data_IF_513739158045
#
_entry.id   IF_513739158045
#
_cell.length_a   1.000
_cell.length_b   1.000
_cell.length_c   1.000
_cell.angle_alpha   90.00
_cell.angle_beta   90.00
_cell.angle_gamma   90.00
#
_symmetry.space_group_name_H-M   'P 1'
#
loop_
_entity.id
_entity.type
_entity.pdbx_description
1 polymer ?
#
# COMPACT_ATOMS: atom_id res chain seq x y z
N UNK A 1 -7.00 39.55 -15.02
CA UNK A 1 -7.77 38.50 -15.08
C UNK A 1 -7.15 37.07 -14.36
N UNK A 2 -7.59 36.14 -14.12
CA UNK A 2 -7.49 34.95 -13.50
C UNK A 2 -8.11 33.69 -14.51
N UNK A 3 -6.94 32.83 -14.60
CA UNK A 3 -7.80 31.51 -15.37
C UNK A 3 -7.56 30.66 -13.67
N UNK A 4 -8.55 29.49 -14.17
CA UNK A 4 -8.48 28.38 -13.07
C UNK A 4 -8.16 26.89 -13.76
N UNK A 5 -7.65 26.06 -13.52
CA UNK A 5 -7.21 25.00 -13.85
C UNK A 5 -6.76 24.14 -12.43
N UNK A 6 -7.77 22.80 -13.12
CA UNK A 6 -7.83 21.80 -11.78
C UNK A 6 -6.90 21.18 -11.25
N UNK A 7 -6.98 21.08 -10.01
CA UNK A 7 -6.14 20.28 -9.22
C UNK A 7 -6.81 19.13 -8.63
N UNK A 8 -6.47 17.64 -9.29
CA UNK A 8 -6.89 16.32 -8.88
C UNK A 8 -6.18 15.59 -7.57
N UNK A 9 -6.85 15.19 -6.84
CA UNK A 9 -6.06 14.44 -5.46
C UNK A 9 -6.84 13.15 -5.69
N UNK A 10 -5.93 12.32 -6.10
CA UNK A 10 -6.09 10.78 -6.41
C UNK A 10 -6.31 9.74 -5.52
N UNK A 11 -6.90 9.02 -5.06
CA UNK A 11 -6.77 7.70 -4.13
C UNK A 11 -6.43 6.78 -5.16
N UNK A 12 -5.19 5.84 -4.62
CA UNK A 12 -5.58 4.79 -5.49
C UNK A 12 -5.07 3.47 -4.34
N UNK A 13 -5.83 2.32 -4.40
CA UNK A 13 -5.72 1.43 -3.02
C UNK A 13 -6.94 1.93 -1.60
N UNK A 14 -6.82 1.32 -1.39
CA UNK A 14 -7.38 1.75 0.23
C UNK A 14 -6.64 2.33 1.23
N UNK A 15 -7.30 3.87 1.85
CA UNK A 15 -6.86 4.53 3.03
C UNK A 15 -7.08 5.61 2.91
N UNK A 16 -6.43 6.50 3.72
CA UNK A 16 -6.62 8.23 3.96
C UNK A 16 -5.30 8.75 3.51
N UNK A 17 -5.45 10.04 2.31
CA UNK A 17 -4.15 10.60 1.81
C UNK A 17 -3.42 11.28 3.10
N UNK A 18 -2.69 11.85 3.31
CA UNK A 18 -1.96 12.96 3.75
C UNK A 18 -2.71 14.15 3.15
N UNK A 19 -3.22 15.10 4.36
CA UNK A 19 -3.75 16.67 4.14
C UNK A 19 -2.60 17.42 3.87
N UNK A 20 -2.98 17.96 3.08
CA UNK A 20 -1.77 19.14 2.75
C UNK A 20 -2.17 20.07 1.49
N UNK A 21 -1.51 20.86 1.43
CA UNK A 21 -1.81 21.72 0.16
C UNK A 21 -0.49 21.67 -0.87
N UNK A 22 -0.81 21.65 -2.10
CA UNK A 22 -0.09 21.55 -3.08
C UNK A 22 0.46 23.13 -4.01
N UNK A 23 1.51 23.58 -3.93
CA UNK A 23 2.45 24.49 -4.48
C UNK A 23 2.39 24.40 -5.81
N UNK A 24 2.39 25.67 -6.97
CA UNK A 24 3.03 25.59 -7.36
C UNK A 24 4.33 26.38 -8.38
N UNK A 25 4.95 26.75 -9.42
CA UNK A 25 5.72 27.49 -9.69
C UNK A 25 5.90 27.78 -10.86
N UNK A 26 5.70 28.71 -11.57
CA UNK A 26 5.76 29.01 -13.34
C UNK A 26 7.17 29.87 -13.55
N UNK A 27 7.88 29.60 -14.65
CA UNK A 27 8.75 30.42 -15.12
C UNK A 27 8.62 30.40 -16.52
N UNK A 28 8.77 31.35 -17.46
CA UNK A 28 9.09 31.89 -19.09
C UNK A 28 9.80 30.33 -19.41
N UNK A 29 9.55 30.23 -20.33
CA UNK A 29 10.63 29.70 -21.18
C UNK A 29 11.15 30.39 -22.56
N UNK A 30 9.92 30.91 -23.50
CA UNK A 30 10.31 31.43 -24.39
C UNK A 30 9.32 32.85 -25.05
N UNK A 31 9.46 33.60 -25.49
CA UNK A 31 8.38 34.77 -26.19
C UNK A 31 8.84 34.53 -27.23
N UNK A 32 7.73 34.27 -28.55
CA UNK A 32 7.86 34.49 -30.01
C UNK A 32 7.25 35.15 -30.32
N UNK A 33 7.85 36.24 -31.34
CA UNK A 33 6.86 37.14 -32.19
C UNK A 33 6.00 36.82 -33.13
N UNK A 34 5.07 37.66 -33.67
CA UNK A 34 3.89 37.73 -34.06
C UNK A 34 4.57 36.32 -35.83
N UNK A 35 5.91 36.38 -36.22
CA UNK A 35 6.25 35.84 -37.10
C UNK A 35 7.19 34.46 -36.86
N UNK A 36 7.31 34.09 -35.36
CA UNK A 36 7.68 32.88 -34.97
C UNK A 36 9.20 33.72 -34.73
N UNK A 37 9.72 34.33 -34.70
CA UNK A 37 11.21 34.27 -34.50
C UNK A 37 11.37 34.75 -32.77
N UNK A 38 12.03 33.87 -31.97
CA UNK A 38 12.33 34.37 -30.73
C UNK A 38 12.52 35.58 -30.15
N UNK A 39 11.45 36.28 -29.31
CA UNK A 39 11.33 37.05 -28.39
C UNK A 39 12.58 37.71 -27.52
N UNK A 40 13.41 38.35 -27.39
CA UNK A 40 14.51 38.58 -26.54
C UNK A 40 14.27 38.98 -25.14
N UNK A 41 14.47 38.30 -24.07
CA UNK A 41 14.19 39.86 -22.92
C UNK A 41 12.87 40.04 -22.34
N UNK A 42 12.91 39.70 -20.92
CA UNK A 42 11.29 40.37 -20.44
C UNK A 42 10.45 39.71 -20.90
N UNK A 43 9.95 38.35 -20.84
CA UNK A 43 9.02 37.97 -21.12
C UNK A 43 7.90 37.92 -19.54
N UNK A 44 7.16 38.43 -19.51
CA UNK A 44 6.33 38.63 -18.27
C UNK A 44 5.88 37.42 -18.17
N UNK A 45 5.80 37.10 -16.69
CA UNK A 45 5.45 35.91 -16.14
C UNK A 45 4.58 36.06 -15.14
N UNK A 46 2.86 35.50 -15.01
CA UNK A 46 1.80 35.55 -14.48
C UNK A 46 2.26 34.88 -13.40
N UNK A 47 1.48 35.10 -11.61
CA UNK A 47 1.41 33.84 -10.66
C UNK A 47 0.81 32.86 -10.64
N UNK A 48 1.11 31.53 -9.95
CA UNK A 48 0.51 30.50 -9.46
C UNK A 48 0.02 30.56 -8.22
N UNK A 49 -1.63 29.77 -8.26
CA UNK A 49 -1.58 29.94 -6.71
C UNK A 49 -1.38 28.39 -6.16
N UNK A 50 -1.89 28.19 -5.15
CA UNK A 50 -1.94 26.86 -4.50
C UNK A 50 -3.48 25.61 -4.13
N UNK A 51 -3.46 24.65 -4.49
CA UNK A 51 -4.58 23.81 -4.07
C UNK A 51 -4.95 23.31 -2.80
N UNK A 52 -5.67 24.22 -1.78
CA UNK A 52 -5.52 22.94 -0.71
C UNK A 52 -6.13 22.48 -0.15
N UNK A 53 -5.57 20.75 0.32
CA UNK A 53 -6.22 19.84 0.94
C UNK A 53 -6.00 19.61 2.18
N UNK A 54 -5.72 20.40 3.10
CA UNK A 54 -5.76 20.82 4.52
C UNK A 54 -6.98 20.01 5.09
N UNK A 55 -8.36 19.89 4.58
CA UNK A 55 -9.32 19.48 4.94
C UNK A 55 -9.71 18.20 4.24
N UNK A 56 -9.09 17.79 2.83
CA UNK A 56 -9.62 17.60 1.99
C UNK A 56 -9.28 15.81 1.66
N UNK A 57 -9.38 14.81 2.02
CA UNK A 57 -8.54 13.21 1.57
C UNK A 57 -8.46 13.49 -0.18
N UNK A 58 -7.56 12.50 -0.87
CA UNK A 58 -7.54 11.90 -2.11
C UNK A 58 -8.83 11.04 -1.96
N UNK A 59 -9.97 10.97 -2.89
CA UNK A 59 -10.85 9.78 -3.40
C UNK A 59 -10.23 8.96 -4.62
N UNK A 60 -11.58 7.73 -4.86
CA UNK A 60 -10.95 6.67 -5.61
C UNK A 60 -11.69 7.60 -7.46
N UNK A 61 -12.89 8.45 -7.16
CA UNK A 61 -12.69 9.47 -8.24
C UNK A 61 -12.11 10.73 -8.87
N UNK A 62 -11.07 10.94 -7.45
CA UNK A 62 -10.20 12.58 -7.65
C UNK A 62 -11.03 13.65 -6.84
N UNK A 63 -10.30 13.92 -5.85
CA UNK A 63 -11.16 15.09 -5.02
C UNK A 63 -10.25 16.29 -5.60
N UNK A 64 -11.22 17.28 -6.39
CA UNK A 64 -10.69 18.43 -7.31
C UNK A 64 -11.07 19.79 -6.22
N UNK A 65 -10.04 20.82 -6.28
CA UNK A 65 -10.10 22.33 -6.20
C UNK A 65 -9.35 23.02 -7.40
N UNK A 66 -9.44 24.16 -7.07
CA UNK A 66 -8.83 24.98 -8.27
C UNK A 66 -7.44 25.43 -8.27
N UNK A 67 -6.66 25.37 -9.10
CA UNK A 67 -5.26 26.68 -9.16
C UNK A 67 -5.54 27.80 -10.21
N UNK A 68 -5.49 28.96 -9.52
CA UNK A 68 -5.38 30.28 -10.33
C UNK A 68 -4.13 30.58 -10.83
N UNK A 69 -4.40 30.34 -11.77
CA UNK A 69 -2.94 31.33 -12.97
C UNK A 69 -3.64 32.95 -13.15
N UNK A 70 -2.38 33.96 -12.54
CA UNK A 70 -3.45 35.03 -12.74
C UNK A 70 -2.29 36.01 -13.03
N UNK A 71 -2.80 36.76 -14.48
CA UNK A 71 -2.03 37.49 -15.04
C UNK A 71 -1.88 39.19 -15.06
N UNK A 72 -2.44 39.36 -13.76
CA UNK A 72 -3.00 40.88 -13.70
C UNK A 72 -1.83 41.85 -13.37
N UNK A 73 -0.94 41.09 -13.12
CA UNK A 73 1.13 41.96 -12.92
C UNK A 73 2.05 41.86 -14.35
N UNK A 74 0.79 40.79 -15.30
CA UNK A 74 1.69 40.83 -16.81
C UNK A 74 1.77 41.60 -17.22
N UNK A 75 2.62 42.85 -17.95
CA UNK A 75 2.22 43.84 -19.00
C UNK A 75 3.35 43.27 -20.07
N UNK A 76 2.06 42.90 -21.04
CA UNK A 76 2.55 42.36 -22.34
C UNK A 76 2.30 43.65 -23.06
N UNK A 77 3.75 44.06 -23.85
CA UNK A 77 3.91 45.25 -24.90
C UNK A 77 3.65 44.91 -25.82
N UNK A 78 3.62 43.31 -26.88
CA UNK A 78 3.68 43.15 -27.87
C UNK A 78 3.06 41.52 -27.96
N UNK A 79 2.22 41.86 -29.73
CA UNK A 79 1.76 40.98 -30.09
C UNK A 79 2.90 39.67 -30.32
N UNK A 80 2.45 38.51 -29.90
CA UNK A 80 3.04 37.15 -30.31
C UNK A 80 2.69 36.01 -29.27
N UNK A 81 3.65 34.86 -29.05
CA UNK A 81 3.21 33.94 -28.62
C UNK A 81 4.40 33.83 -27.78
N UNK A 82 4.06 33.75 -26.32
CA UNK A 82 4.25 33.37 -25.03
C UNK A 82 4.22 32.08 -23.83
N UNK A 83 5.47 30.98 -24.38
CA UNK A 83 5.51 29.62 -23.53
C UNK A 83 6.06 30.04 -22.11
N UNK A 84 5.37 29.17 -21.26
CA UNK A 84 5.47 29.03 -19.36
C UNK A 84 5.75 27.32 -19.44
N UNK A 85 6.83 27.07 -18.34
CA UNK A 85 6.55 25.79 -17.76
C UNK A 85 5.73 25.98 -16.68
N UNK A 86 4.61 25.20 -15.99
CA UNK A 86 4.14 25.09 -14.77
C UNK A 86 4.73 24.11 -14.09
N UNK A 87 5.22 23.97 -13.19
CA UNK A 87 6.04 22.82 -12.15
C UNK A 87 5.44 22.79 -10.41
N UNK A 88 4.77 22.03 -9.98
CA UNK A 88 4.50 20.98 -9.02
C UNK A 88 5.55 21.29 -8.08
N UNK A 89 5.52 21.47 -6.65
CA UNK A 89 6.25 21.87 -6.14
C UNK A 89 6.76 20.50 -5.21
N UNK A 90 7.76 19.62 -4.95
CA UNK A 90 7.33 18.30 -4.63
C UNK A 90 7.07 18.34 -3.23
N UNK A 91 6.06 17.01 -2.95
CA UNK A 91 6.08 16.34 -1.51
C UNK A 91 6.67 15.60 -0.94
N UNK A 92 7.10 15.53 0.81
CA UNK A 92 7.82 14.75 1.44
C UNK A 92 6.85 13.26 1.88
N UNK A 93 5.32 13.86 1.67
CA UNK A 93 4.24 12.74 2.41
C UNK A 93 4.31 11.56 1.11
N UNK A 94 5.01 10.34 1.66
CA UNK A 94 5.44 8.53 1.24
C UNK A 94 3.87 8.30 0.93
N UNK A 95 4.27 7.95 -0.35
CA UNK A 95 2.74 7.21 -0.87
C UNK A 95 2.31 8.61 -2.23
N UNK A 96 2.92 9.57 -1.86
CA UNK A 96 2.47 10.93 -3.31
C UNK A 96 3.12 11.05 -4.43
N UNK A 97 2.58 10.43 -5.19
CA UNK A 97 3.37 10.98 -6.77
C UNK A 97 2.57 12.41 -7.60
N UNK A 98 3.31 13.07 -7.13
CA UNK A 98 3.36 14.63 -7.93
C UNK A 98 2.85 14.41 -9.50
N UNK A 99 2.03 15.83 -10.00
CA UNK A 99 1.94 16.04 -11.51
C UNK A 99 2.92 15.79 -12.47
N UNK A 100 3.22 15.90 -13.77
CA UNK A 100 4.22 15.96 -14.18
C UNK A 100 4.16 17.49 -14.72
N UNK A 101 5.33 18.38 -15.01
CA UNK A 101 5.18 19.86 -15.54
C UNK A 101 4.64 19.70 -16.64
N UNK A 102 3.66 20.96 -16.92
CA UNK A 102 3.25 21.03 -17.93
C UNK A 102 3.86 22.25 -18.96
N UNK A 103 3.44 22.59 -19.96
CA UNK A 103 3.39 23.89 -20.53
C UNK A 103 2.58 24.49 -20.61
N UNK A 104 1.98 26.08 -20.79
CA UNK A 104 1.29 26.73 -21.12
C UNK A 104 1.82 28.12 -21.83
N UNK A 105 0.58 28.12 -23.14
CA UNK A 105 1.27 29.02 -24.30
C UNK A 105 -0.14 30.03 -24.04
N UNK A 106 0.67 31.34 -23.84
CA UNK A 106 -0.46 32.96 -23.95
C UNK A 106 -0.17 33.01 -25.31
N UNK A 107 -0.99 33.31 -25.98
CA UNK A 107 -1.32 34.20 -27.23
C UNK A 107 -1.55 35.73 -27.13
N UNK A 108 -0.75 36.61 -27.47
CA UNK A 108 -1.44 38.35 -27.16
C UNK A 108 -1.39 38.83 -28.71
N UNK A 109 -2.32 39.30 -29.00
CA UNK A 109 -3.00 39.92 -30.38
C UNK A 109 -2.80 41.59 -30.00
N UNK A 110 -3.16 42.49 -31.05
CA UNK A 110 -3.58 43.90 -30.81
C UNK A 110 -5.07 44.11 -29.80
N UNK A 111 -5.41 44.63 -29.28
CA UNK A 111 -6.48 45.41 -28.86
C UNK A 111 -6.80 46.71 -29.77
N UNK A 112 -8.05 46.00 -31.06
CA UNK A 112 -7.85 47.24 -31.62
C UNK A 112 -9.55 47.89 -31.35
N UNK A 113 -10.06 47.45 -30.40
CA UNK A 113 -10.92 48.45 -29.40
C UNK A 113 -10.32 49.48 -28.48
N UNK A 114 -9.06 48.90 -27.75
CA UNK A 114 -8.82 50.24 -26.75
C UNK A 114 -7.67 50.54 -26.99
N UNK A 115 -6.53 50.11 -27.82
CA UNK A 115 -5.66 50.14 -28.53
C UNK A 115 -4.73 49.59 -27.45
N UNK A 116 -3.52 49.35 -27.96
CA UNK A 116 -2.40 48.32 -27.48
C UNK A 116 -2.41 46.54 -28.07
N UNK A 117 -2.14 45.94 -26.69
CA UNK A 117 -2.23 44.30 -26.58
C UNK A 117 -3.18 43.40 -25.73
N UNK A 118 -3.95 43.12 -26.32
CA UNK A 118 -4.78 41.90 -25.06
C UNK A 118 -4.15 40.07 -25.16
N UNK A 119 -4.71 39.68 -24.20
CA UNK A 119 -4.39 38.26 -24.43
C UNK A 119 -5.76 37.45 -25.36
N UNK A 120 -5.59 37.23 -26.22
CA UNK A 120 -6.50 36.05 -27.06
C UNK A 120 -6.71 35.42 -26.53
N UNK A 121 -5.53 34.25 -25.86
CA UNK A 121 -5.98 32.90 -25.76
C UNK A 121 -4.68 32.23 -24.65
N UNK A 122 -5.03 31.35 -23.87
CA UNK A 122 -4.75 30.31 -22.97
C UNK A 122 -4.64 29.13 -23.13
N UNK A 123 -3.60 28.86 -23.74
CA UNK A 123 -3.74 27.06 -24.07
C UNK A 123 -2.42 26.61 -23.56
N UNK A 124 -2.93 24.94 -23.04
CA UNK A 124 -2.22 23.95 -22.09
C UNK A 124 -1.96 22.84 -22.74
N UNK A 125 -0.26 22.37 -22.80
CA UNK A 125 0.19 21.12 -23.62
C UNK A 125 -0.32 20.06 -22.77
N UNK A 126 -1.37 19.42 -23.50
CA UNK A 126 -1.73 17.70 -22.83
C UNK A 126 -1.03 16.71 -23.34
N UNK A 127 0.10 16.07 -22.81
CA UNK A 127 0.84 15.05 -22.70
C UNK A 127 -0.41 14.15 -23.71
N UNK A 128 -0.06 13.22 -24.70
CA UNK A 128 -0.95 11.97 -25.15
C UNK A 128 -0.96 10.71 -23.94
N UNK A 129 -2.10 10.49 -23.91
CA UNK A 129 -2.34 8.78 -23.53
C UNK A 129 -1.80 7.78 -23.62
N UNK A 130 -0.73 8.12 -25.14
CA UNK A 130 0.02 6.86 -25.26
C UNK A 130 1.77 7.07 -26.12
N UNK A 131 2.41 6.95 -25.56
CA UNK A 131 3.85 6.91 -25.47
C UNK A 131 4.07 7.49 -26.99
N UNK A 132 3.28 6.39 -28.32
CA UNK A 132 3.26 6.44 -30.06
C UNK A 132 2.28 7.95 -30.48
N UNK A 133 1.45 8.63 -29.86
CA UNK A 133 0.77 9.90 -29.95
C UNK A 133 1.58 11.08 -29.59
N UNK A 134 1.80 12.43 -30.68
CA UNK A 134 1.77 13.82 -30.36
C UNK A 134 1.10 14.32 -28.91
N UNK A 135 1.20 14.90 -28.02
CA UNK A 135 0.52 15.59 -27.25
C UNK A 135 -0.47 16.78 -28.00
N UNK A 136 -1.14 18.11 -27.66
CA UNK A 136 -1.63 18.59 -28.20
C UNK A 136 -1.92 19.51 -27.30
N UNK A 137 -2.25 21.19 -28.15
CA UNK A 137 -2.29 22.47 -26.96
C UNK A 137 -3.43 22.45 -26.71
N UNK A 138 -4.48 21.90 -25.67
CA UNK A 138 -5.68 21.99 -25.32
C UNK A 138 -5.90 23.64 -24.72
N UNK A 139 -7.19 23.93 -25.01
CA UNK A 139 -7.65 24.81 -23.95
C UNK A 139 -8.60 24.49 -22.92
N UNK A 140 -8.15 25.31 -21.81
CA UNK A 140 -9.12 24.80 -20.31
C UNK A 140 -10.45 24.36 -19.87
N UNK A 141 -11.03 25.12 -21.09
CA UNK A 141 -12.52 24.96 -21.64
C UNK A 141 -13.41 23.32 -21.49
N UNK A 142 -12.44 22.45 -22.28
CA UNK A 142 -12.75 21.19 -21.98
C UNK A 142 -12.48 20.31 -21.15
N UNK A 143 -12.51 21.01 -19.78
CA UNK A 143 -12.06 19.78 -18.54
C UNK A 143 -10.96 18.94 -18.58
N UNK A 144 -10.29 19.42 -20.07
CA UNK A 144 -9.21 18.06 -20.33
C UNK A 144 -7.75 17.94 -19.55
N UNK A 145 -7.43 19.52 -18.76
CA UNK A 145 -6.39 19.89 -18.14
C UNK A 145 -6.45 20.42 -16.81
N UNK A 146 -6.01 19.17 -16.13
CA UNK A 146 -5.62 18.55 -14.47
C UNK A 146 -4.47 18.26 -14.49
N UNK A 147 -3.80 19.27 -13.07
CA UNK A 147 -2.42 18.50 -12.26
C UNK A 147 -3.28 17.19 -11.49
N UNK A 148 -2.92 16.46 -12.14
CA UNK A 148 -3.37 14.79 -11.04
C UNK A 148 -2.20 14.34 -10.06
N UNK A 149 -2.49 14.53 -8.92
CA UNK A 149 -1.91 13.84 -8.02
C UNK A 149 -2.34 12.71 -7.54
N UNK A 150 -1.42 11.50 -7.29
CA UNK A 150 -2.15 10.32 -6.54
C UNK A 150 -0.95 10.39 -5.60
N UNK A 151 -2.27 9.30 -4.35
CA UNK A 151 -1.72 8.92 -3.23
C UNK A 151 -2.08 7.36 -3.43
N UNK A 152 -0.94 6.55 -3.36
CA UNK A 152 -0.94 5.03 -3.26
C UNK A 152 -0.76 4.35 -1.66
N UNK A 153 -1.99 3.91 -1.36
CA UNK A 153 -1.82 3.09 -0.12
C UNK A 153 -2.82 1.84 -0.09
N UNK A 154 -2.40 0.86 0.93
CA UNK A 154 -3.08 -0.20 1.27
C UNK A 154 -2.96 -0.90 2.56
N UNK A 155 -3.46 -1.90 2.93
CA UNK A 155 -2.91 -2.98 4.13
C UNK A 155 -2.07 -3.78 3.73
N UNK A 156 -1.57 -4.22 5.22
CA UNK A 156 -0.67 -5.27 5.64
C UNK A 156 -1.58 -6.07 6.63
N UNK A 157 -2.33 -7.60 5.96
CA UNK A 157 -2.67 -8.69 6.90
C UNK A 157 -1.82 -9.62 7.15
N UNK A 158 -1.82 -10.16 8.31
CA UNK A 158 -1.22 -10.91 9.49
C UNK A 158 -2.10 -11.99 9.46
N UNK A 159 -1.51 -13.35 9.09
CA UNK A 159 -2.71 -14.40 9.22
C UNK A 159 -1.89 -15.09 10.18
N UNK A 160 -2.71 -16.50 10.80
CA UNK A 160 -1.80 -17.62 11.42
C UNK A 160 -3.16 -19.06 11.44
N UNK A 161 -2.40 -20.11 11.25
CA UNK A 161 -3.19 -21.25 11.13
C UNK A 161 -2.22 -22.37 11.88
N UNK A 162 -3.07 -22.88 12.78
CA UNK A 162 -1.90 -24.35 13.07
C UNK A 162 -2.81 -25.48 12.87
N UNK A 163 -1.64 -26.31 12.59
CA UNK A 163 -2.10 -27.66 11.75
C UNK A 163 -1.46 -28.36 12.92
N UNK A 164 -1.83 -29.79 12.41
CA UNK A 164 -1.12 -30.94 13.29
C UNK A 164 -1.96 -31.66 14.50
N UNK A 165 -1.69 -33.19 14.33
CA UNK A 165 -2.18 -33.48 15.43
C UNK A 165 -1.83 -32.98 16.92
N UNK A 166 -0.80 -32.66 17.18
CA UNK A 166 -0.33 -32.09 18.19
C UNK A 166 -0.62 -30.57 18.67
N UNK A 167 -1.30 -30.11 17.55
CA UNK A 167 -1.28 -28.23 17.47
C UNK A 167 -2.51 -27.81 18.45
N UNK A 168 -2.56 -26.89 19.17
CA UNK A 168 -3.20 -26.54 20.48
C UNK A 168 -4.32 -25.02 19.15
N UNK A 169 -4.80 -24.81 18.61
CA UNK A 169 -5.56 -24.47 17.85
C UNK A 169 -6.35 -23.67 19.17
N UNK A 170 -6.88 -23.56 20.61
CA UNK A 170 -7.36 -23.10 21.49
C UNK A 170 -6.37 -21.91 22.32
N UNK A 171 -5.37 -22.23 22.56
CA UNK A 171 -4.69 -22.12 23.49
C UNK A 171 -3.66 -20.87 23.19
N UNK A 172 -2.87 -22.10 22.33
CA UNK A 172 -1.97 -21.41 21.57
C UNK A 172 -1.66 -20.29 21.37
N UNK A 173 -0.50 -19.03 21.46
CA UNK A 173 -0.44 -17.70 21.45
C UNK A 173 1.29 -18.16 20.69
N UNK A 174 1.00 -16.82 19.12
CA UNK A 174 1.97 -17.01 18.35
C UNK A 174 2.11 -15.06 18.48
N UNK A 175 3.63 -15.22 18.54
CA UNK A 175 3.77 -13.73 18.56
C UNK A 175 4.96 -13.86 17.13
N UNK A 176 4.72 -12.50 16.77
CA UNK A 176 5.83 -11.89 15.49
C UNK A 176 5.63 -10.76 15.48
N UNK A 177 6.73 -10.09 15.30
CA UNK A 177 7.82 -9.02 14.95
C UNK A 177 7.60 -8.21 13.28
N UNK A 178 6.85 -7.23 13.94
CA UNK A 178 6.72 -6.76 12.85
C UNK A 178 7.33 -5.33 12.90
N UNK A 179 8.20 -5.00 11.27
CA UNK A 179 8.97 -4.02 11.02
C UNK A 179 8.54 -3.58 9.93
N UNK A 180 8.15 -1.96 9.88
CA UNK A 180 8.12 -1.02 9.09
C UNK A 180 9.28 -0.29 8.69
N UNK A 181 9.77 -0.20 7.33
CA UNK A 181 10.97 0.92 7.13
C UNK A 181 10.62 1.78 5.94
N UNK A 182 10.69 2.49 5.97
CA UNK A 182 10.12 3.55 5.19
C UNK A 182 11.77 4.34 4.01
N UNK A 183 11.28 4.93 3.01
CA UNK A 183 12.51 5.49 2.51
C UNK A 183 13.17 6.68 3.00
N UNK A 184 14.05 7.12 2.18
CA UNK A 184 14.58 8.40 3.40
C UNK A 184 14.39 9.87 2.46
N UNK A 185 14.34 10.63 3.61
CA UNK A 185 13.42 12.21 3.07
C UNK A 185 11.89 11.89 2.81
N UNK A 186 11.32 10.69 3.00
CA UNK A 186 10.15 10.78 2.97
C UNK A 186 9.17 10.67 4.84
N UNK A 187 8.10 11.60 4.53
CA UNK A 187 6.86 11.97 6.08
C UNK A 187 6.27 10.52 6.02
N UNK A 188 5.98 9.90 7.18
CA UNK A 188 4.67 8.53 7.41
C UNK A 188 4.37 9.75 8.70
N UNK A 189 3.31 8.71 8.39
CA UNK A 189 2.26 9.48 9.96
C UNK A 189 2.88 8.84 10.95
N UNK A 190 2.55 9.78 12.19
CA UNK A 190 3.00 9.27 13.44
C UNK A 190 2.80 7.70 14.26
N UNK A 191 1.28 6.94 13.72
CA UNK A 191 1.09 6.03 13.80
C UNK A 191 0.20 5.52 12.68
N UNK A 192 0.40 3.88 12.71
CA UNK A 192 -0.82 3.07 11.84
C UNK A 192 -1.27 2.11 12.21
N UNK A 193 -2.62 2.37 12.43
CA UNK A 193 -3.98 1.49 13.60
C UNK A 193 -3.60 -0.06 13.01
N UNK A 194 -3.63 -0.49 14.38
CA UNK A 194 -3.45 -2.39 14.28
C UNK A 194 -5.26 -2.89 15.05
N UNK A 195 -5.36 -3.88 13.62
CA UNK A 195 -6.68 -3.73 14.45
C UNK A 195 -6.86 -5.69 14.44
N UNK A 196 -7.84 -6.16 15.26
CA UNK A 196 -7.66 -7.51 14.86
C UNK A 196 -7.25 -8.40 16.00
N UNK A 197 -7.30 -9.71 16.08
CA UNK A 197 -6.45 -10.60 17.09
C UNK A 197 -7.13 -10.49 18.76
N UNK A 198 -8.03 -11.05 19.03
CA UNK A 198 -8.29 -11.55 20.42
C UNK A 198 -7.46 -10.97 21.38
N UNK A 199 -5.91 -11.69 21.20
CA UNK A 199 -5.19 -11.36 22.69
C UNK A 199 -3.77 -10.79 21.70
N UNK A 200 -4.14 -9.75 20.85
CA UNK A 200 -3.12 -8.41 20.45
C UNK A 200 -3.07 -7.11 21.30
N UNK A 201 -2.20 -6.76 22.32
CA UNK A 201 -2.49 -5.52 23.12
C UNK A 201 -1.84 -4.36 22.09
N UNK A 202 -1.03 -4.43 21.21
CA UNK A 202 -0.33 -3.86 20.28
C UNK A 202 -1.51 -3.07 19.08
N UNK A 203 -1.89 -1.80 19.70
CA UNK A 203 -3.43 -0.86 18.78
C UNK A 203 -1.96 -0.04 17.49
N UNK A 204 -0.75 0.01 17.61
CA UNK A 204 -0.77 1.08 16.49
C UNK A 204 0.98 0.60 16.09
N UNK A 205 1.13 0.55 15.41
CA UNK A 205 3.08 0.44 14.84
C UNK A 205 3.37 1.84 13.94
N UNK A 206 4.86 2.34 14.15
CA UNK A 206 5.22 3.44 13.37
C UNK A 206 6.06 2.82 12.07
N UNK A 207 6.57 3.95 11.30
CA UNK A 207 8.05 3.27 10.05
C UNK A 207 9.11 4.02 10.48
N UNK A 208 9.24 3.06 11.50
CA UNK A 208 10.53 3.91 12.38
C UNK A 208 12.25 2.44 12.21
N UNK A 209 11.73 1.25 11.53
CA UNK A 209 12.25 0.56 11.40
C UNK A 209 12.86 -0.08 12.85
N UNK A 210 11.72 0.29 13.52
CA UNK A 210 12.30 -1.06 14.96
C UNK A 210 10.31 -1.83 15.09
N UNK A 211 11.32 -3.34 15.71
CA UNK A 211 9.92 -4.41 16.19
C UNK A 211 9.14 -4.35 16.53
N UNK A 212 7.48 -4.28 16.13
CA UNK A 212 6.56 -4.10 17.07
C UNK A 212 6.14 -5.46 17.11
N UNK A 213 5.97 -6.35 18.34
CA UNK A 213 5.46 -7.77 19.15
C UNK A 213 3.74 -7.52 18.85
N UNK A 214 3.68 -8.42 17.76
CA UNK A 214 2.17 -8.62 17.75
C UNK A 214 1.66 -9.82 17.95
N UNK A 215 0.46 -10.37 18.84
CA UNK A 215 0.42 -11.35 19.19
C UNK A 215 -1.02 -12.15 18.66
N UNK A 216 -1.15 -13.52 17.87
CA UNK A 216 -2.42 -13.98 17.23
C UNK A 216 -2.66 -15.39 17.51
N UNK A 217 -3.77 -15.51 17.87
CA UNK A 217 -3.72 -16.98 17.84
C UNK A 217 -4.02 -17.86 16.35
N UNK A 218 -4.76 -19.03 16.36
CA UNK A 218 -4.78 -19.99 14.99
C UNK A 218 -6.28 -19.18 14.68
N UNK A 219 -6.30 -19.01 13.14
CA UNK A 219 -7.41 -18.49 12.48
C UNK A 219 -7.96 -16.99 12.67
N UNK A 220 -6.88 -16.11 13.49
CA UNK A 220 -7.07 -15.00 13.90
C UNK A 220 -6.42 -14.32 12.66
N UNK A 221 -6.64 -13.05 12.37
CA UNK A 221 -5.74 -12.06 11.46
C UNK A 221 -5.88 -10.32 11.85
N UNK A 222 -4.74 -10.16 12.27
CA UNK A 222 -4.37 -8.59 12.06
C UNK A 222 -4.43 -8.04 10.75
N UNK A 223 -4.79 -6.86 11.27
CA UNK A 223 -4.61 -5.88 9.92
C UNK A 223 -4.08 -4.18 10.36
N UNK A 224 -3.32 -4.03 9.46
CA UNK A 224 -2.18 -2.83 9.73
C UNK A 224 -2.84 -2.34 8.26
N UNK A 225 -3.59 -0.80 8.69
CA UNK A 225 -4.72 0.12 7.94
C UNK A 225 -3.49 0.81 7.25
N UNK A 226 -4.06 1.68 5.87
CA UNK A 226 -3.30 2.95 5.65
C UNK A 226 -1.97 2.84 4.95
N UNK A 227 -1.70 1.94 5.10
CA UNK A 227 0.53 2.47 4.72
C UNK A 227 0.68 2.77 3.80
N UNK A 228 1.25 3.85 3.30
CA UNK A 228 1.80 4.26 1.96
C UNK A 228 2.56 3.32 1.03
N UNK A 229 2.03 3.60 -0.66
CA UNK A 229 2.95 2.50 -1.34
C UNK A 229 4.65 2.77 -0.88
N UNK A 230 5.38 1.83 -0.83
CA UNK A 230 6.87 2.18 -0.93
C UNK A 230 7.35 1.69 0.59
N UNK A 231 6.67 1.32 1.68
CA UNK A 231 7.00 0.90 2.95
C UNK A 231 7.70 -0.59 2.96
N UNK A 232 8.70 -0.94 3.41
CA UNK A 232 9.29 -2.10 3.03
C UNK A 232 8.79 -3.04 4.69
N UNK A 233 8.10 -4.24 4.62
CA UNK A 233 7.67 -4.43 5.56
C UNK A 233 8.54 -6.07 6.05
N UNK A 234 8.67 -6.43 7.25
CA UNK A 234 9.07 -7.68 7.52
C UNK A 234 8.38 -8.06 8.55
N UNK A 235 7.72 -9.46 8.43
CA UNK A 235 6.97 -10.00 9.77
C UNK A 235 7.74 -11.17 9.85
N UNK A 236 8.28 -11.79 11.03
CA UNK A 236 8.80 -12.24 11.78
C UNK A 236 8.29 -13.16 12.71
N UNK A 237 8.11 -14.29 12.41
CA UNK A 237 7.51 -15.39 13.78
C UNK A 237 8.45 -14.92 14.79
N UNK A 238 7.84 -15.05 16.32
CA UNK A 238 9.04 -15.89 17.26
C UNK A 238 9.11 -17.14 17.47
N UNK A 239 10.14 -17.98 17.61
CA UNK A 239 10.07 -19.28 17.45
C UNK A 239 9.02 -20.24 18.65
N UNK A 240 7.94 -20.96 18.30
CA UNK A 240 7.46 -21.52 18.93
C UNK A 240 8.08 -22.86 19.29
N UNK A 241 7.78 -23.42 20.72
CA UNK A 241 8.44 -24.45 20.80
C UNK A 241 7.54 -26.26 20.15
N UNK A 242 8.26 -27.02 19.89
CA UNK A 242 7.73 -28.08 19.12
C UNK A 242 6.77 -27.63 17.74
N UNK A 243 6.56 -26.40 17.17
CA UNK A 243 6.30 -26.56 15.95
C UNK A 243 6.75 -25.65 15.13
N UNK A 244 6.81 -26.51 13.62
CA UNK A 244 7.54 -25.94 12.69
C UNK A 244 6.90 -24.88 11.69
N UNK A 245 7.13 -23.63 11.69
CA UNK A 245 6.95 -22.69 10.52
C UNK A 245 6.97 -22.78 9.38
N UNK A 246 6.05 -22.52 8.73
CA UNK A 246 5.87 -22.47 7.17
C UNK A 246 5.37 -20.86 6.58
N UNK A 247 5.89 -20.25 5.86
CA UNK A 247 5.10 -19.06 5.16
C UNK A 247 4.33 -19.12 3.62
N UNK A 248 4.65 -20.80 3.45
CA UNK A 248 3.23 -21.19 2.69
C UNK A 248 3.33 -22.92 2.61
N UNK A 249 1.96 -23.08 2.72
CA UNK A 249 1.53 -24.51 3.17
C UNK A 249 0.56 -24.62 2.43
N UNK A 250 0.88 -25.75 1.43
CA UNK A 250 -0.31 -25.84 0.16
C UNK A 250 -0.32 -27.47 0.81
N UNK A 251 -1.47 -28.11 -0.33
CA UNK A 251 -2.09 -29.14 0.13
C UNK A 251 -0.53 -30.59 -0.52
N UNK A 252 -0.02 -30.16 -1.17
CA UNK A 252 1.07 -31.12 -1.65
C UNK A 252 2.40 -30.27 -0.91
N UNK A 253 3.25 -31.70 -0.48
CA UNK A 253 4.47 -31.12 0.22
C UNK A 253 5.29 -30.14 -0.58
N UNK A 254 5.55 -30.35 -1.98
CA UNK A 254 5.92 -29.15 -2.77
C UNK A 254 5.81 -27.63 -2.63
N UNK A 255 4.57 -27.47 -2.15
CA UNK A 255 3.65 -26.57 -2.32
C UNK A 255 3.95 -25.81 -0.71
N UNK A 256 4.84 -26.52 0.01
CA UNK A 256 5.42 -25.81 1.60
C UNK A 256 6.76 -25.15 1.20
N UNK A 257 6.81 -23.94 1.92
CA UNK A 257 7.83 -23.36 2.38
C UNK A 257 8.09 -23.28 3.75
N UNK A 258 9.09 -23.80 3.82
CA UNK A 258 9.34 -23.57 5.89
C UNK A 258 10.39 -22.01 5.68
N UNK A 259 9.63 -21.49 7.09
CA UNK A 259 10.11 -20.11 7.07
C UNK A 259 9.35 -19.10 7.99
N UNK A 260 10.25 -18.69 9.10
CA UNK A 260 9.46 -17.66 10.28
C UNK A 260 9.58 -16.22 9.63
N UNK A 261 9.84 -15.57 8.72
CA UNK A 261 9.70 -14.50 7.73
C UNK A 261 9.13 -14.07 6.78
N UNK A 262 8.15 -13.26 6.61
CA UNK A 262 7.70 -12.62 5.24
C UNK A 262 8.13 -11.55 5.43
N UNK A 263 8.63 -10.75 3.77
CA UNK A 263 9.09 -9.58 3.44
C UNK A 263 8.68 -9.19 2.02
N UNK A 264 8.36 -8.16 1.94
CA UNK A 264 7.83 -6.84 1.20
C UNK A 264 7.97 -5.69 0.93
N UNK A 265 7.37 -5.13 -0.08
CA UNK A 265 6.89 -3.94 -0.03
C UNK A 265 5.43 -3.69 -0.11
N UNK A 266 4.89 -2.49 0.34
CA UNK A 266 3.41 -1.54 0.20
C UNK A 266 3.36 -1.35 -0.67
N UNK A 267 1.99 -1.49 -1.33
CA UNK A 267 1.93 -0.90 -2.74
C UNK A 267 0.37 -0.64 -3.13
N UNK A 268 -0.60 -0.36 -4.22
CA UNK A 268 -1.71 -0.50 -4.58
C UNK A 268 -2.71 -1.98 -3.69
N UNK A 269 -2.08 -3.03 -4.32
CA UNK A 269 -2.23 -4.03 -3.61
C UNK A 269 -2.17 -4.14 -2.19
N UNK A 270 -3.06 -4.90 -1.32
CA UNK A 270 -2.88 -5.46 -0.04
C UNK A 270 -2.02 -6.20 -0.52
N UNK A 271 -1.07 -6.06 1.04
CA UNK A 271 0.16 -6.90 1.13
C UNK A 271 -0.64 -8.13 2.31
N UNK A 272 -0.16 -9.74 2.05
CA UNK A 272 -0.48 -10.30 3.39
C UNK A 272 0.93 -11.30 3.75
N UNK A 273 1.17 -11.54 4.88
CA UNK A 273 1.60 -12.24 5.57
C UNK A 273 1.27 -13.33 6.35
N UNK A 274 1.13 -14.52 5.88
CA UNK A 274 0.30 -15.82 6.11
C UNK A 274 1.76 -16.58 6.67
N UNK A 275 1.11 -17.13 7.89
CA UNK A 275 2.21 -18.41 8.40
C UNK A 275 1.19 -19.61 8.93
N UNK A 276 1.80 -20.47 8.86
CA UNK A 276 1.22 -21.99 9.33
C UNK A 276 2.26 -22.68 10.19
N UNK A 277 1.79 -23.11 11.59
CA UNK A 277 2.45 -23.62 12.60
C UNK A 277 1.95 -25.31 12.09
N UNK A 278 2.65 -26.28 12.36
CA UNK A 278 2.58 -27.47 11.84
C UNK A 278 3.12 -28.12 13.53
N UNK A 279 2.61 -28.86 14.39
CA UNK A 279 3.12 -29.37 15.44
C UNK A 279 2.04 -31.11 15.55
N UNK A 280 3.32 -32.15 15.36
CA UNK A 280 2.78 -33.29 14.79
C UNK A 280 4.10 -34.41 15.73
N UNK A 281 2.73 -35.40 16.49
CA UNK A 281 3.68 -36.14 17.62
C UNK A 281 3.07 -37.77 17.29
N UNK A 282 3.29 -38.09 17.53
CA UNK A 282 3.11 -40.01 17.63
C UNK A 282 2.28 -39.77 19.18
N UNK A 283 0.99 -39.99 19.35
CA UNK A 283 0.37 -39.95 20.68
C UNK A 283 1.23 -40.87 21.84
N UNK A 284 1.36 -40.36 22.79
CA UNK A 284 2.22 -41.45 23.93
C UNK A 284 1.05 -42.85 23.88
N UNK A 285 1.01 -43.66 23.37
CA UNK A 285 0.51 -44.84 23.38
C UNK A 285 0.73 -45.69 24.80
N UNK A 286 1.14 -45.13 25.94
CA UNK A 286 1.86 -45.68 27.01
C UNK A 286 0.95 -46.35 27.72
N UNK A 287 -0.51 -46.25 26.80
CA UNK A 287 -1.45 -47.14 27.70
C UNK A 287 -1.26 -49.09 27.05
N UNK A 288 -0.23 -48.86 26.35
CA UNK A 288 -0.24 -50.24 25.81
C UNK A 288 0.99 -50.89 26.98
N UNK A 289 1.72 -50.53 27.44
CA UNK A 289 2.34 -50.73 28.47
C UNK A 289 2.20 -51.26 29.95
N UNK A 290 1.27 -50.27 30.54
CA UNK A 290 0.53 -49.93 31.43
C UNK A 290 -0.68 -51.37 31.66
N UNK A 291 -0.49 -51.73 30.80
CA UNK A 291 -1.96 -53.42 30.49
C UNK A 291 -1.28 -54.38 29.85
N UNK A 292 0.14 -54.39 29.62
CA UNK A 292 0.48 -55.58 29.21
C UNK A 292 0.53 -56.49 30.59
N UNK A 293 0.58 -56.32 31.29
CA UNK A 293 0.61 -57.27 32.55
C UNK A 293 -0.98 -57.88 32.78
N UNK A 294 -1.64 -56.70 32.73
CA UNK A 294 -3.24 -57.90 32.39
C UNK A 294 -3.52 -58.28 31.27
N UNK A 295 -3.15 -58.26 30.62
CA UNK A 295 -2.63 -58.83 28.98
C UNK A 295 -2.04 -60.36 29.07
N UNK A 296 -1.32 -60.28 29.82
CA UNK A 296 -0.45 -61.41 30.33
C UNK A 296 -1.17 -62.38 31.39
N UNK A 297 -2.18 -61.75 32.18
CA UNK A 297 -2.50 -62.57 33.24
C UNK A 297 -4.24 -63.22 32.40
N UNK A 298 -4.80 -62.14 31.23
CA UNK A 298 -5.83 -62.74 30.68
C UNK A 298 -5.57 -64.36 29.80
N UNK A 299 -4.12 -64.18 28.81
CA UNK A 299 -3.24 -65.33 28.37
C UNK A 299 -3.65 -66.87 29.26
N UNK A 300 -2.94 -66.18 30.48
CA UNK A 300 -2.52 -67.28 31.79
C UNK A 300 -3.92 -67.88 31.89
N UNK A 301 -5.05 -67.16 32.31
CA UNK A 301 -6.40 -67.54 32.64
C UNK A 301 -7.09 -68.41 31.70
N UNK A 302 -6.87 -67.95 30.16
CA UNK A 302 -7.61 -68.60 29.63
C UNK A 302 -6.63 -70.23 28.89
N UNK A 303 -5.23 -69.55 28.88
CA UNK A 303 -4.64 -70.95 28.87
C UNK A 303 -4.86 -72.32 29.84
N UNK A 304 -5.22 -71.43 30.91
CA UNK A 304 -5.23 -72.14 32.52
C UNK A 304 -6.94 -72.96 32.42
N UNK A 305 -7.86 -72.64 31.76
CA UNK A 305 -9.43 -72.76 31.51
C UNK A 305 -8.79 -74.15 30.55
N UNK A 306 -8.35 -73.88 29.45
CA UNK A 306 -8.29 -74.63 28.11
C UNK A 306 -8.12 -75.84 28.60
N UNK A 307 -6.90 -76.11 29.84
CA UNK A 307 -6.01 -77.23 30.16
C UNK A 307 -6.96 -78.09 31.19
N UNK A 308 -7.43 -76.99 31.90
CA UNK A 308 -8.47 -77.77 32.55
C UNK A 308 -9.99 -78.88 31.83
N UNK A 309 -10.30 -77.49 30.69
CA UNK A 309 -11.11 -78.07 29.90
C UNK A 309 -10.83 -79.71 29.32
N UNK A 310 -9.82 -79.67 28.59
CA UNK A 310 -9.12 -81.07 28.06
C UNK A 310 -8.56 -81.90 29.12
N UNK A 311 -8.38 -81.60 30.17
CA UNK A 311 -7.90 -82.59 31.32
C UNK A 311 -9.59 -83.63 32.07
N UNK A 312 -10.75 -82.84 31.33
CA UNK A 312 -11.80 -83.03 32.29
C UNK A 312 -12.56 -83.98 30.95
N UNK A 313 -12.35 -84.07 29.66
CA UNK A 313 -12.33 -84.70 28.49
C UNK A 313 -11.62 -85.96 28.57
N UNK A 314 -10.70 -85.91 28.83
CA UNK A 314 -9.62 -87.08 29.43
C UNK A 314 -10.40 -88.52 30.48
N UNK A 315 -10.60 -87.49 31.30
CA UNK A 315 -11.28 -87.87 32.41
C UNK A 315 -12.75 -88.89 32.23
N UNK A 316 -13.27 -88.49 31.57
CA UNK A 316 -14.83 -89.14 31.04
C UNK A 316 -14.66 -90.06 29.59
N UNK A 317 -13.52 -90.11 28.82
CA UNK A 317 -13.08 -91.61 27.78
C UNK A 317 -12.57 -92.55 28.95
#
# INVERSE_FOLDING_TARGET
DKLEVDKVYKLVGVGNSPLETFGFNISALTGLNKNGAEKATNVPVPTVGSADFSGTHATGAGATKKVSVDFGNCNYTNVGTYYYKITENATTNAGVTISTPTQMRVTVVNDEENGGVMIASVTFWKQADSDTADGEWKDKIDGTIAFENTYTANSLTLKKTVRGNMGDKNNDKFTFKVTLTGEDGKTYAENYAVAGGSVNETKAVRVDGNPYNITIKHGEEITIANLPAGIRYKVEEVASDGYTAYTSYGNLESERVTGTAVEGTTSAAAAEAAFTNVKDGTPDTGVILDNAPYMLMLAVVAGGAMTLVIKKRREEE
#
